data_IF_729477568075
#
_entry.id   IF_729477568075
#
_cell.length_a   1.000
_cell.length_b   1.000
_cell.length_c   1.000
_cell.angle_alpha   90.00
_cell.angle_beta   90.00
_cell.angle_gamma   90.00
#
_symmetry.space_group_name_H-M   'P 1'
#
loop_
_entity.id
_entity.type
_entity.pdbx_description
1 polymer ?
#
# COMPACT_ATOMS: atom_id res chain seq x y z
N UNK A 1 1.21 -5.69 16.49
CA UNK A 1 1.29 -7.57 15.50
C UNK A 1 2.44 -7.29 14.51
N UNK A 2 3.53 -8.63 14.37
CA UNK A 2 4.67 -8.08 13.26
C UNK A 2 4.14 -8.71 11.85
N UNK A 3 3.88 -7.98 11.13
CA UNK A 3 3.24 -8.29 9.62
C UNK A 3 4.60 -9.33 9.19
N UNK A 4 4.20 -10.54 8.76
CA UNK A 4 5.62 -11.48 8.35
C UNK A 4 5.83 -11.33 7.17
N UNK A 5 7.40 -11.16 7.07
CA UNK A 5 8.10 -10.85 6.08
C UNK A 5 8.36 -12.23 5.26
N UNK A 6 8.71 -11.79 3.81
CA UNK A 6 9.09 -13.03 2.44
C UNK A 6 10.60 -12.51 3.04
N UNK A 7 11.53 -13.48 3.14
CA UNK A 7 12.73 -13.46 2.60
C UNK A 7 13.46 -13.79 1.52
N UNK A 8 12.87 -14.59 0.75
CA UNK A 8 12.98 -15.01 -0.66
C UNK A 8 11.67 -14.71 -1.19
N UNK A 9 11.81 -14.80 -2.99
CA UNK A 9 10.85 -14.86 -3.24
C UNK A 9 9.76 -16.05 -3.63
N UNK A 10 10.09 -17.42 -3.17
CA UNK A 10 9.13 -18.35 -2.30
C UNK A 10 8.72 -18.10 -1.69
N UNK A 11 8.91 -17.39 -0.58
CA UNK A 11 7.90 -16.83 0.75
C UNK A 11 6.92 -16.35 0.30
N UNK A 12 6.96 -15.20 -0.83
CA UNK A 12 5.64 -14.67 -1.34
C UNK A 12 4.47 -15.69 -2.08
N UNK A 13 3.29 -14.93 -1.70
CA UNK A 13 1.96 -15.62 -2.36
C UNK A 13 2.32 -15.95 -3.56
N UNK A 14 1.86 -16.81 -4.55
CA UNK A 14 2.51 -17.49 -5.60
C UNK A 14 0.81 -16.91 -6.37
N UNK A 15 1.44 -17.35 -7.61
CA UNK A 15 -0.11 -17.01 -8.24
C UNK A 15 -1.22 -17.54 -7.96
N UNK A 16 -1.67 -19.04 -7.48
CA UNK A 16 -2.56 -19.68 -6.82
C UNK A 16 -2.91 -18.81 -5.87
N UNK A 17 -2.14 -18.78 -4.72
CA UNK A 17 -2.61 -17.75 -3.48
C UNK A 17 -3.30 -16.32 -3.95
N UNK A 18 -2.77 -15.76 -5.20
CA UNK A 18 -3.68 -14.50 -5.08
C UNK A 18 -5.01 -15.19 -5.88
N UNK A 19 -4.91 -15.76 -6.73
CA UNK A 19 -6.03 -15.94 -7.40
C UNK A 19 -7.45 -16.96 -6.91
N UNK A 20 -7.13 -17.56 -5.73
CA UNK A 20 -8.00 -18.36 -4.48
C UNK A 20 -8.67 -17.62 -3.91
N UNK A 21 -8.64 -16.24 -3.73
CA UNK A 21 -9.18 -15.62 -2.59
C UNK A 21 -9.30 -14.10 -3.29
N UNK A 22 -10.69 -13.55 -2.42
CA UNK A 22 -10.81 -12.13 -2.20
C UNK A 22 -9.39 -11.30 -2.52
N UNK A 23 -9.50 -9.92 -2.78
CA UNK A 23 -8.65 -8.85 -2.41
C UNK A 23 -8.71 -8.75 -1.03
N UNK A 24 -9.52 -8.73 -0.77
CA UNK A 24 -10.00 -8.58 1.31
C UNK A 24 -9.38 -9.22 1.78
N UNK A 25 -10.05 -10.18 1.94
CA UNK A 25 -9.32 -11.75 2.12
C UNK A 25 -7.38 -12.01 2.08
N UNK A 26 -7.12 -11.70 1.02
CA UNK A 26 -5.55 -11.72 0.62
C UNK A 26 -4.82 -10.32 1.49
N UNK A 27 -5.35 -9.11 1.96
CA UNK A 27 -5.32 -8.33 2.62
C UNK A 27 -4.98 -8.32 4.48
N UNK A 28 -6.40 -9.31 4.71
CA UNK A 28 -6.68 -9.46 5.88
C UNK A 28 -5.55 -10.83 6.07
N UNK A 29 -5.03 -11.64 5.32
CA UNK A 29 -4.38 -12.92 5.35
C UNK A 29 -2.91 -12.08 5.72
N UNK A 30 -2.27 -11.20 5.00
CA UNK A 30 -0.89 -10.61 4.78
C UNK A 30 -0.74 -9.62 6.21
N UNK A 31 -2.17 -9.07 7.02
CA UNK A 31 -2.24 -8.35 8.26
C UNK A 31 -2.07 -9.52 8.98
N UNK A 32 -2.46 -10.45 9.18
CA UNK A 32 -2.60 -11.68 10.12
C UNK A 32 -1.64 -12.23 10.13
N UNK A 33 -0.71 -11.81 9.17
CA UNK A 33 0.91 -12.66 9.16
C UNK A 33 0.81 -14.43 8.53
N UNK A 34 -0.34 -14.83 8.15
CA UNK A 34 -1.04 -15.67 7.63
C UNK A 34 -0.22 -16.27 6.47
N UNK A 35 -0.01 -14.91 5.67
CA UNK A 35 0.79 -14.30 4.35
C UNK A 35 1.67 -13.95 4.25
N UNK A 36 2.73 -13.89 3.73
CA UNK A 36 4.21 -13.15 4.00
C UNK A 36 3.90 -11.90 3.34
N UNK A 37 4.50 -10.81 3.62
CA UNK A 37 3.93 -9.29 3.13
C UNK A 37 5.35 -9.11 2.07
N UNK A 38 5.54 -8.02 1.05
CA UNK A 38 6.51 -8.46 0.24
C UNK A 38 7.75 -7.24 1.11
N UNK A 39 8.61 -7.35 1.05
CA UNK A 39 10.20 -6.77 1.41
C UNK A 39 10.50 -5.75 1.25
N UNK A 40 9.35 -4.81 0.50
CA UNK A 40 9.55 -2.93 0.11
C UNK A 40 8.94 -2.50 1.76
N UNK A 41 7.84 -3.08 2.46
CA UNK A 41 7.61 -2.33 3.61
C UNK A 41 8.17 -2.39 4.54
N UNK A 42 9.44 -3.25 4.79
CA UNK A 42 10.23 -3.40 6.01
C UNK A 42 11.56 -2.46 5.03
N UNK A 43 11.72 -2.61 4.20
CA UNK A 43 13.17 -1.56 3.57
C UNK A 43 12.79 -0.04 3.63
N UNK A 44 11.49 0.07 3.37
CA UNK A 44 10.79 1.37 3.63
C UNK A 44 10.41 1.89 5.09
N UNK A 45 10.08 1.03 5.89
CA UNK A 45 9.47 1.31 7.11
C UNK A 45 8.41 1.59 7.07
N UNK A 46 7.12 0.93 6.56
CA UNK A 46 5.61 0.80 6.58
C UNK A 46 5.44 -0.67 6.11
N UNK A 47 3.94 -0.76 6.95
CA UNK A 47 2.93 -2.29 6.76
C UNK A 47 2.00 -1.62 6.97
N UNK A 48 1.04 -2.53 6.62
CA UNK A 48 -0.80 -2.38 6.49
C UNK A 48 -0.86 -2.84 7.77
N UNK A 49 -1.80 -1.86 8.43
CA UNK A 49 -2.41 -2.32 9.94
C UNK A 49 -3.80 -2.26 10.02
N UNK A 50 -4.83 -2.11 8.88
CA UNK A 50 -6.18 -2.63 8.74
C UNK A 50 -6.63 -2.55 6.85
N UNK A 51 -7.19 -3.67 6.89
CA UNK A 51 -7.82 -3.39 5.61
C UNK A 51 -9.43 -4.12 5.74
N UNK A 52 -9.99 -3.17 5.33
CA UNK A 52 -11.78 -2.66 4.83
C UNK A 52 -12.27 -2.73 3.62
N UNK A 53 -13.49 -3.04 3.33
CA UNK A 53 -13.50 -2.64 1.53
C UNK A 53 -13.69 -1.56 0.90
N UNK A 54 -12.61 -1.22 0.10
CA UNK A 54 -12.28 -0.31 -0.46
C UNK A 54 -11.39 0.47 0.72
N UNK A 55 -11.20 0.58 1.39
CA UNK A 55 -10.15 1.14 2.22
C UNK A 55 -8.88 0.01 2.69
N UNK A 56 -7.84 0.86 2.75
CA UNK A 56 -6.68 0.06 3.78
C UNK A 56 -5.83 1.36 4.43
N UNK A 57 -4.97 1.28 5.86
CA UNK A 57 -3.92 2.02 6.52
C UNK A 57 -2.79 1.53 6.30
N UNK A 58 -2.10 1.74 6.14
CA UNK A 58 -0.99 1.35 6.51
C UNK A 58 0.15 2.68 7.40
N UNK A 59 0.99 2.29 8.53
CA UNK A 59 1.94 2.85 9.53
C UNK A 59 3.33 2.56 9.28
N UNK A 60 3.80 3.66 9.27
CA UNK A 60 5.34 3.77 9.40
C UNK A 60 5.91 4.57 9.88
N UNK A 61 7.48 4.96 9.60
CA UNK A 61 8.32 5.76 9.64
C UNK A 61 9.10 6.40 8.51
N UNK A 62 9.66 7.53 7.94
CA UNK A 62 10.65 7.55 7.36
C UNK A 62 12.10 8.17 8.23
N UNK A 63 12.89 6.75 7.84
CA UNK A 63 14.05 6.61 8.55
C UNK A 63 15.72 7.35 7.93
N UNK A 64 16.62 7.47 8.52
CA UNK A 64 17.82 7.73 8.33
C UNK A 64 17.99 6.98 6.13
N UNK A 65 17.81 5.89 5.97
CA UNK A 65 18.19 5.08 5.01
C UNK A 65 17.15 6.05 3.49
N UNK A 66 15.95 6.65 4.20
CA UNK A 66 15.44 6.90 3.20
C UNK A 66 15.41 8.73 3.26
N UNK A 67 16.44 9.22 3.24
CA UNK A 67 16.84 10.70 3.10
C UNK A 67 17.50 10.95 1.44
N UNK A 68 16.91 12.33 1.25
CA UNK A 68 17.51 13.11 0.28
C UNK A 68 18.74 14.26 1.05
N UNK A 69 19.78 14.17 -0.03
CA UNK A 69 20.48 15.22 -0.42
C UNK A 69 20.49 16.62 1.15
N UNK A 70 19.40 17.27 1.06
CA UNK A 70 18.56 18.19 1.84
C UNK A 70 18.31 17.92 3.19
N UNK A 71 18.86 16.55 3.80
CA UNK A 71 18.88 15.97 5.25
C UNK A 71 16.59 15.77 5.65
N UNK A 72 16.06 15.75 4.45
CA UNK A 72 14.89 15.55 4.59
C UNK A 72 14.65 14.14 4.08
N UNK A 73 13.00 13.49 3.93
CA UNK A 73 12.18 12.50 3.75
C UNK A 73 12.57 12.94 2.15
N UNK A 74 13.17 11.74 1.34
CA UNK A 74 12.61 11.70 -0.09
C UNK A 74 11.31 11.80 -0.58
N UNK A 75 11.13 12.41 -1.74
CA UNK A 75 10.02 12.58 -2.18
C UNK A 75 9.24 10.73 -2.21
N UNK A 76 10.37 10.10 -3.11
CA UNK A 76 9.89 8.86 -3.57
C UNK A 76 9.76 7.73 -2.50
N UNK A 77 9.70 8.51 -0.93
CA UNK A 77 9.33 7.73 0.36
C UNK A 77 7.74 7.35 -0.19
N UNK A 78 7.41 8.72 -0.13
CA UNK A 78 5.99 10.02 0.19
C UNK A 78 5.58 8.62 -1.20
N UNK A 79 6.11 8.81 -2.29
CA UNK A 79 5.27 7.78 -3.44
C UNK A 79 5.15 6.46 -3.36
N UNK A 80 5.89 5.60 -2.45
CA UNK A 80 5.60 4.31 -2.51
C UNK A 80 4.63 4.02 -1.31
N UNK A 81 4.97 5.04 -0.06
CA UNK A 81 3.61 4.52 0.85
C UNK A 81 2.19 4.48 0.45
N UNK A 82 1.94 6.13 -0.29
CA UNK A 82 1.07 6.47 -1.31
C UNK A 82 0.82 5.19 -2.09
N UNK A 83 1.48 4.85 -2.72
CA UNK A 83 0.94 3.86 -3.85
C UNK A 83 0.52 2.58 -3.29
N UNK A 84 1.38 2.25 -2.26
CA UNK A 84 1.05 0.88 -1.50
C UNK A 84 -0.58 0.99 -0.84
N UNK A 85 -0.57 1.78 -0.01
CA UNK A 85 -2.30 1.95 0.56
C UNK A 85 -3.17 2.53 -0.76
N UNK A 86 -2.60 3.12 -1.40
CA UNK A 86 -3.97 3.18 -2.06
C UNK A 86 -3.92 2.10 -3.63
N UNK A 87 -3.06 1.66 -3.63
CA UNK A 87 -3.36 0.23 -4.58
C UNK A 87 -3.53 -0.89 -4.01
N UNK A 88 -3.44 -0.97 -2.69
CA UNK A 88 -4.03 -2.35 -1.64
C UNK A 88 -5.65 -1.67 -1.24
N UNK A 89 -6.06 -0.69 -1.10
CA UNK A 89 -7.38 -0.28 -0.92
C UNK A 89 -8.13 -0.34 -2.81
N UNK A 90 -7.37 -0.46 -3.73
CA UNK A 90 -7.79 -1.02 -4.92
C UNK A 90 -7.86 -2.52 -4.82
N UNK A 91 -7.09 -3.22 -3.99
CA UNK A 91 -7.08 -4.95 -3.79
C UNK A 91 -8.32 -5.21 -3.21
N UNK A 92 -8.53 -4.84 -1.95
CA UNK A 92 -9.74 -5.07 -1.17
C UNK A 92 -10.79 -5.12 -2.14
N UNK A 93 -11.44 -4.83 -3.14
CA UNK A 93 -12.17 -4.64 -3.96
C UNK A 93 -12.36 -5.78 -5.41
N UNK A 94 -11.34 -6.56 -5.02
CA UNK A 94 -11.10 -7.45 -6.39
C UNK A 94 -12.17 -8.79 -5.78
N UNK A 95 -12.77 -9.57 -6.67
CA UNK A 95 -13.76 -10.98 -6.55
C UNK A 95 -11.91 -11.80 -7.01
N UNK A 96 -12.39 -13.36 -6.87
CA UNK A 96 -11.42 -14.11 -7.05
C UNK A 96 -11.12 -13.90 -8.39
N UNK A 97 -9.84 -14.41 -8.86
CA UNK A 97 -9.17 -14.46 -10.04
C UNK A 97 -9.07 -13.43 -10.86
N UNK A 98 -9.69 -12.07 -10.19
CA UNK A 98 -8.79 -10.80 -10.31
C UNK A 98 -7.40 -10.39 -9.79
N UNK A 99 -6.55 -9.79 -10.45
CA UNK A 99 -5.19 -8.69 -10.14
C UNK A 99 -5.83 -7.73 -10.43
N UNK A 100 -4.71 -6.52 -10.04
CA UNK A 100 -4.48 -5.05 -10.52
C UNK A 100 -3.21 -5.08 -10.96
N UNK A 101 -2.40 -3.84 -11.75
CA UNK A 101 -1.64 -3.05 -11.43
C UNK A 101 -1.71 -1.33 -11.32
N UNK A 102 -0.98 -1.18 -10.77
CA UNK A 102 -1.50 0.49 -10.53
C UNK A 102 -0.26 0.75 -12.43
N UNK A 103 -1.45 1.81 -13.02
CA UNK A 103 -0.90 2.51 -14.27
C UNK A 103 -0.35 3.98 -13.69
N UNK A 104 -0.45 4.65 -12.88
CA UNK A 104 -0.03 5.84 -12.81
C UNK A 104 -0.41 6.33 -11.34
N UNK A 105 0.62 7.05 -10.42
CA UNK A 105 0.39 7.47 -9.16
C UNK A 105 0.77 8.92 -9.07
N UNK A 106 -0.23 10.50 -8.48
CA UNK A 106 0.13 11.50 -8.63
C UNK A 106 0.33 11.77 -6.80
N UNK A 107 1.14 12.41 -6.31
CA UNK A 107 1.68 12.52 -5.24
C UNK A 107 2.01 14.52 -4.96
N UNK A 108 1.43 14.81 -4.23
CA UNK A 108 1.13 15.99 -3.62
C UNK A 108 1.65 16.15 -1.82
N UNK A 109 2.88 16.79 -1.70
CA UNK A 109 3.55 16.19 -1.11
C UNK A 109 3.41 18.20 0.04
N UNK A 110 2.42 18.35 0.76
CA UNK A 110 2.52 19.28 1.33
C UNK A 110 2.91 19.83 2.38
N UNK A 111 3.60 18.96 3.13
CA UNK A 111 4.85 19.69 4.26
C UNK A 111 5.78 18.79 4.49
N UNK A 112 6.99 19.00 4.97
CA UNK A 112 7.80 18.59 5.45
C UNK A 112 7.65 17.98 6.22
N UNK A 113 8.22 16.01 5.90
CA UNK A 113 8.47 14.91 7.06
C UNK A 113 9.26 15.31 7.59
N UNK A 114 9.46 15.20 9.20
CA UNK A 114 10.65 15.57 9.95
C UNK A 114 10.92 13.77 10.36
N UNK A 115 12.24 13.33 10.02
CA UNK A 115 12.34 11.80 10.47
C UNK A 115 11.89 10.96 11.33
N UNK A 116 11.99 9.91 11.21
CA UNK A 116 11.21 8.87 12.09
C UNK A 116 9.62 9.27 13.09
N UNK A 117 9.58 9.97 12.31
CA UNK A 117 7.74 10.70 12.53
C UNK A 117 6.82 9.29 12.25
N UNK A 118 5.97 8.63 13.26
CA UNK A 118 4.96 7.73 12.91
C UNK A 118 4.15 8.55 12.21
N UNK A 119 3.37 8.08 10.93
CA UNK A 119 2.89 8.52 10.19
C UNK A 119 1.49 7.42 9.90
N UNK A 120 0.28 7.51 9.25
CA UNK A 120 -0.47 6.52 8.79
C UNK A 120 -1.24 7.41 7.26
N UNK A 121 -1.08 6.36 5.91
CA UNK A 121 -1.19 6.77 5.21
C UNK A 121 -2.64 5.66 4.97
N UNK A 122 -3.98 6.13 4.41
CA UNK A 122 -5.20 6.16 4.14
C UNK A 122 -5.77 5.92 2.53
N UNK A 123 -5.45 5.06 2.17
CA UNK A 123 -6.13 4.82 1.04
C UNK A 123 -7.73 4.61 1.03
N UNK A 124 -8.20 5.08 -0.13
CA UNK A 124 -9.71 4.79 -0.14
C UNK A 124 -10.10 4.68 -1.65
N UNK A 125 -10.99 3.98 -2.08
CA UNK A 125 -11.59 3.64 -3.43
C UNK A 125 -12.25 4.57 -3.84
N UNK A 126 -12.03 5.89 -4.47
CA UNK A 126 -13.34 6.15 -5.41
C UNK A 126 -14.04 5.74 -6.55
N UNK A 127 -13.84 4.82 -7.03
CA UNK A 127 -14.12 4.08 -8.18
C UNK A 127 -13.32 2.27 -8.60
N UNK A 128 -13.97 1.63 -8.52
CA UNK A 128 -14.20 0.55 -8.73
C UNK A 128 -15.21 0.12 -10.07
N UNK A 129 -14.47 -0.61 -11.54
CA UNK A 129 -15.26 -0.75 -12.43
C UNK A 129 -14.90 -2.10 -12.87
N UNK A 130 -14.98 -2.72 -14.36
CA UNK A 130 -15.05 -4.03 -14.66
C UNK A 130 -13.30 -3.88 -15.01
N UNK A 131 -12.63 -3.07 -15.75
CA UNK A 131 -11.55 -2.68 -15.98
C UNK A 131 -10.51 -2.06 -15.54
N UNK A 132 -10.76 -0.77 -14.59
CA UNK A 132 -10.03 0.26 -13.97
C UNK A 132 -10.53 0.19 -12.67
N UNK A 133 -9.78 0.88 -11.91
CA UNK A 133 -10.14 1.46 -10.33
C UNK A 133 -9.14 2.85 -10.06
N UNK A 134 -10.29 3.78 -9.21
CA UNK A 134 -9.34 4.70 -8.78
C UNK A 134 -9.69 4.85 -7.38
N UNK A 135 -8.43 5.09 -6.50
CA UNK A 135 -8.35 5.45 -5.06
C UNK A 135 -7.31 6.92 -5.24
N UNK A 136 -8.35 7.32 -3.62
CA UNK A 136 -7.07 8.47 -3.47
C UNK A 136 -6.52 8.23 -2.34
N UNK A 137 -5.65 8.80 -1.34
CA UNK A 137 -4.66 8.67 -0.56
C UNK A 137 -4.50 9.93 0.32
N UNK A 138 -4.56 9.82 1.75
CA UNK A 138 -3.73 10.73 2.69
C UNK A 138 -2.94 10.20 3.47
N UNK A 139 -1.33 10.90 3.65
CA UNK A 139 -0.40 10.61 4.73
C UNK A 139 -0.70 11.66 5.84
N UNK A 140 -0.96 11.67 6.99
CA UNK A 140 -1.34 12.01 8.40
C UNK A 140 -0.27 11.64 9.49
N UNK A 141 0.22 12.45 10.61
CA UNK A 141 0.83 12.29 11.38
C UNK A 141 0.04 11.30 12.22
N UNK A 142 0.48 10.73 12.81
CA UNK A 142 -0.16 9.63 14.19
C UNK A 142 -0.88 10.08 15.18
N UNK A 143 0.21 11.08 15.75
CA UNK A 143 0.03 12.05 17.06
C UNK A 143 -0.75 12.82 16.65
N UNK A 144 -0.61 13.88 15.70
CA UNK A 144 -1.29 15.76 15.35
C UNK A 144 -2.14 15.74 14.25
N UNK A 145 -2.38 14.45 13.81
CA UNK A 145 -3.06 14.26 12.13
C UNK A 145 -2.74 14.73 11.34
N UNK A 146 -1.58 15.85 11.31
CA UNK A 146 -1.15 16.75 10.28
C UNK A 146 -0.91 16.42 8.85
N UNK A 147 -1.63 16.72 8.09
CA UNK A 147 -1.74 15.96 6.70
C UNK A 147 -0.12 16.40 6.00
N UNK A 148 0.39 15.56 5.86
CA UNK A 148 1.76 15.45 5.21
C UNK A 148 1.92 15.68 3.36
N UNK A 149 0.71 14.93 2.82
CA UNK A 149 0.97 14.54 1.56
C UNK A 149 -0.57 14.01 1.33
N UNK A 150 -1.00 14.06 -0.20
CA UNK A 150 -2.52 13.35 -0.65
C UNK A 150 -1.57 12.83 -2.03
N UNK A 151 -2.29 12.04 -2.17
CA UNK A 151 -2.52 11.25 -3.60
C UNK A 151 -3.20 10.38 -4.20
N UNK A 152 -3.21 10.40 -5.61
CA UNK A 152 -4.17 9.77 -7.03
C UNK A 152 -3.50 8.79 -7.42
N UNK A 153 -4.66 7.58 -7.60
CA UNK A 153 -4.23 6.68 -8.69
C UNK A 153 -5.23 6.07 -9.61
N UNK A 154 -4.38 5.50 -10.82
CA UNK A 154 -5.24 4.56 -11.46
C UNK A 154 -4.95 3.30 -11.59
N UNK A 155 -5.56 2.08 -11.39
CA UNK A 155 -5.42 0.64 -11.42
C UNK A 155 -6.37 0.26 -12.95
N UNK A 156 -5.50 -0.85 -13.32
CA UNK A 156 -6.06 -1.58 -14.25
C UNK A 156 -6.21 -2.62 -13.58
N UNK A 157 -7.40 -3.40 -13.58
CA UNK A 157 -8.13 -4.91 -13.25
C UNK A 157 -7.93 -6.13 -14.15
N UNK A 158 -7.62 -6.98 -14.43
CA UNK A 158 -7.26 -8.27 -14.91
C UNK A 158 -7.97 -9.41 -14.24
N UNK A 159 -7.82 -10.04 -15.55
CA UNK A 159 -8.51 -11.72 -15.39
C UNK A 159 -7.63 -12.30 -16.00
N UNK A 160 -6.28 -12.51 -15.49
CA UNK A 160 -5.52 -13.72 -15.78
C UNK A 160 -6.59 -15.06 -16.12
N UNK A 161 -6.32 -15.48 -17.59
CA UNK A 161 -6.60 -17.17 -17.66
C UNK A 161 -6.35 -18.20 -16.71
N UNK A 162 -7.19 -19.00 -16.15
CA UNK A 162 -6.74 -20.07 -15.30
C UNK A 162 -5.57 -20.82 -16.25
N UNK A 163 -4.67 -21.16 -15.97
CA UNK A 163 -3.53 -22.44 -15.81
C UNK A 163 -4.06 -23.35 -16.04
#
# INVERSE_FOLDING_TARGET
MTVRRATSLDDLPNRSDLLSRSGLEFMQDMIAGTLAGPPIGATLGFWPVLAEDGRVVFEGAAGFDVTNPMRGVHGGWFGAILDSCMGCAVMTRLARGEVYTTLEYKVNITRALPLDTLVRAIGTVAHSGRSTAVASGELRGLKDDRLYATGSTTCIIMRPPPQ
#
